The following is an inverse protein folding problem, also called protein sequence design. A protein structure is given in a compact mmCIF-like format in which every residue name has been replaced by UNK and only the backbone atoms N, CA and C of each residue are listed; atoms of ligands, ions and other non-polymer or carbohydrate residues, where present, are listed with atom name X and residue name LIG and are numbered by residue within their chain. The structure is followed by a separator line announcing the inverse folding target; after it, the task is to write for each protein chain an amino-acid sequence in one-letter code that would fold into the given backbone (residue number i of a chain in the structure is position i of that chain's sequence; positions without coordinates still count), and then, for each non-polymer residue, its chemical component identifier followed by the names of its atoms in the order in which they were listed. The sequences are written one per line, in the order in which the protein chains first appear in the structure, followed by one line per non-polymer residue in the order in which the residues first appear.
data_IF_001001827235
#
_entry.id   IF_001001827235
#
_cell.length_a   1.000
_cell.length_b   1.000
_cell.length_c   1.000
_cell.angle_alpha   90.00
_cell.angle_beta   90.00
_cell.angle_gamma   90.00
#
_symmetry.space_group_name_H-M   'P 1'
#
loop_
_entity.id
_entity.type
_entity.pdbx_description
1 polymer ?
#
# COMPACT_ATOMS: atom_id res chain seq x y z
N UNK A 1 -7.80 4.47 -9.80
CA UNK A 1 -7.20 5.94 -9.87
C UNK A 1 -7.11 6.19 -11.59
N UNK A 2 -7.37 7.21 -12.21
CA UNK A 2 -7.06 7.53 -13.65
C UNK A 2 -6.04 8.27 -13.35
N UNK A 3 -5.07 8.60 -14.82
CA UNK A 3 -3.81 9.43 -14.92
C UNK A 3 -3.98 10.74 -14.42
N UNK A 4 -5.23 11.28 -14.72
CA UNK A 4 -5.62 12.60 -14.24
C UNK A 4 -5.85 12.68 -12.61
N UNK A 5 -6.60 11.40 -11.94
CA UNK A 5 -6.38 11.37 -10.74
C UNK A 5 -4.99 11.02 -9.87
N UNK A 6 -3.88 10.67 -10.53
CA UNK A 6 -2.67 10.57 -10.26
C UNK A 6 -2.10 11.97 -10.22
N UNK A 7 -2.59 13.13 -11.20
CA UNK A 7 -1.78 14.06 -11.45
C UNK A 7 -2.37 15.03 -10.18
N UNK A 8 -3.89 14.75 -10.28
CA UNK A 8 -4.33 15.63 -8.89
C UNK A 8 -4.03 15.08 -7.59
N UNK A 9 -3.34 14.01 -7.58
CA UNK A 9 -2.60 13.53 -6.49
C UNK A 9 -1.44 14.56 -6.22
N UNK A 10 -0.40 14.72 -7.17
CA UNK A 10 0.63 15.29 -7.03
C UNK A 10 1.10 16.56 -7.20
N UNK A 11 -0.27 17.13 -7.39
CA UNK A 11 -1.20 18.84 -7.01
C UNK A 11 -1.68 19.14 -5.91
N UNK A 12 -2.25 18.59 -5.00
CA UNK A 12 -3.18 18.74 -4.10
C UNK A 12 -4.77 19.37 -4.39
N UNK A 13 -5.14 18.55 -5.59
CA UNK A 13 -6.38 18.39 -6.48
C UNK A 13 -7.35 17.52 -6.09
N UNK A 14 -7.17 16.29 -5.58
CA UNK A 14 -7.78 14.95 -5.41
C UNK A 14 -9.35 15.18 -4.75
N UNK A 15 -10.13 15.12 -6.26
CA UNK A 15 -11.83 14.66 -6.16
C UNK A 15 -12.67 14.13 -5.26
N UNK A 16 -13.43 14.00 -4.41
CA UNK A 16 -14.34 12.51 -3.72
C UNK A 16 -14.27 11.56 -4.49
N UNK A 17 -13.22 10.47 -4.26
CA UNK A 17 -13.67 9.41 -4.81
C UNK A 17 -12.29 8.89 -5.53
N UNK A 18 -11.04 9.95 -5.84
CA UNK A 18 -10.11 9.84 -6.73
C UNK A 18 -9.17 8.95 -5.85
N UNK A 19 -9.23 9.07 -4.74
CA UNK A 19 -8.71 8.20 -3.56
C UNK A 19 -9.32 7.26 -3.11
N UNK A 20 -8.85 6.34 -2.84
CA UNK A 20 -9.33 4.98 -2.09
C UNK A 20 -8.24 4.63 -0.63
N UNK A 21 -8.62 5.13 0.60
CA UNK A 21 -7.82 5.04 1.67
C UNK A 21 -8.33 4.30 2.57
N UNK A 22 -7.25 3.75 3.75
CA UNK A 22 -7.43 3.37 4.51
C UNK A 22 -6.70 3.70 5.67
N UNK A 23 -7.06 4.23 6.92
CA UNK A 23 -6.57 4.77 7.91
C UNK A 23 -6.05 4.01 8.99
N UNK A 24 -5.32 3.22 9.05
CA UNK A 24 -4.98 2.67 10.21
C UNK A 24 -5.26 3.57 11.32
N UNK A 25 -5.39 2.61 12.30
CA UNK A 25 -5.28 2.89 13.99
C UNK A 25 -4.21 3.45 14.57
N UNK A 26 -3.81 3.36 15.34
CA UNK A 26 -2.39 3.40 16.39
C UNK A 26 -1.98 1.91 16.25
N UNK A 27 -2.89 1.07 17.79
CA UNK A 27 -3.05 -0.41 17.12
C UNK A 27 -2.57 -1.16 16.09
N UNK A 28 -3.26 -1.17 15.12
CA UNK A 28 -3.06 -1.62 13.66
C UNK A 28 -2.03 -1.23 13.19
N UNK A 29 -1.51 0.21 12.93
CA UNK A 29 -0.04 0.52 12.40
C UNK A 29 1.06 -0.08 13.40
N UNK A 30 1.23 -0.27 14.81
CA UNK A 30 1.78 -1.00 16.03
C UNK A 30 1.82 -2.87 15.52
N UNK A 31 0.96 -3.08 15.42
CA UNK A 31 0.55 -4.45 15.04
C UNK A 31 1.80 -4.98 13.79
N UNK A 32 1.73 -3.79 12.80
CA UNK A 32 2.22 -4.12 11.38
C UNK A 32 3.88 -3.63 11.63
N UNK A 33 4.13 -2.94 12.53
CA UNK A 33 5.84 -2.79 12.28
C UNK A 33 6.33 -3.95 13.41
N UNK A 34 5.58 -4.18 14.33
CA UNK A 34 6.05 -5.63 15.14
C UNK A 34 6.40 -7.02 14.58
N UNK A 35 5.14 -7.31 13.42
CA UNK A 35 5.36 -8.01 12.48
C UNK A 35 6.72 -8.03 11.42
N UNK A 36 7.02 -6.57 11.40
CA UNK A 36 7.91 -5.98 10.33
C UNK A 36 7.38 -5.96 8.74
N UNK A 37 5.74 -5.64 8.91
CA UNK A 37 5.68 -5.78 7.31
C UNK A 37 5.78 -4.98 6.15
N UNK A 38 6.16 -3.72 6.81
CA UNK A 38 6.99 -2.65 6.01
C UNK A 38 8.30 -3.09 5.19
N UNK A 39 9.22 -3.42 6.26
CA UNK A 39 10.61 -4.23 6.13
C UNK A 39 10.54 -5.45 4.95
N UNK A 40 9.81 -6.26 5.23
CA UNK A 40 9.06 -6.82 4.22
C UNK A 40 8.76 -6.92 3.19
N UNK A 41 8.03 -5.62 2.70
CA UNK A 41 7.70 -5.02 1.64
C UNK A 41 9.09 -4.41 0.78
N UNK A 42 9.74 -3.66 1.63
CA UNK A 42 10.83 -3.06 1.30
C UNK A 42 12.15 -3.97 0.89
N UNK A 43 12.44 -5.20 1.38
CA UNK A 43 12.87 -6.16 1.14
C UNK A 43 12.91 -6.62 -0.44
N UNK A 44 11.34 -7.07 -0.53
CA UNK A 44 10.90 -7.95 -1.68
C UNK A 44 10.85 -6.93 -2.77
N UNK A 45 10.21 -6.01 -2.77
CA UNK A 45 10.07 -4.99 -3.88
C UNK A 45 11.60 -3.91 -4.08
N UNK A 46 12.08 -3.82 -3.33
CA UNK A 46 13.37 -2.89 -3.59
C UNK A 46 13.22 -1.43 -3.20
N UNK A 47 12.06 -1.47 -2.15
CA UNK A 47 11.84 -0.05 -1.98
C UNK A 47 11.75 0.42 -0.36
N UNK A 48 11.83 2.13 -0.27
CA UNK A 48 12.47 2.21 1.35
C UNK A 48 10.79 2.82 1.69
N UNK A 49 10.26 2.56 1.82
CA UNK A 49 8.60 2.65 2.97
C UNK A 49 9.54 2.87 4.24
N UNK A 50 9.04 4.29 4.76
CA UNK A 50 9.36 4.80 6.39
C UNK A 50 8.53 6.03 6.67
N UNK A 51 8.60 6.59 8.06
CA UNK A 51 7.94 7.52 8.39
C UNK A 51 8.91 9.08 7.72
N UNK A 52 9.92 8.78 7.31
CA UNK A 52 10.75 9.85 6.90
C UNK A 52 10.62 10.03 5.34
N UNK A 53 10.28 9.11 4.99
CA UNK A 53 10.23 9.02 3.26
C UNK A 53 9.31 8.66 2.18
N UNK A 54 8.91 10.09 1.69
CA UNK A 54 7.87 9.51 0.84
C UNK A 54 8.08 8.20 -0.69
N UNK A 55 7.34 7.16 -0.22
CA UNK A 55 7.73 5.79 -1.11
C UNK A 55 6.20 5.47 -1.55
N UNK A 56 6.75 5.19 -3.10
CA UNK A 56 5.34 5.03 -4.05
C UNK A 56 5.85 3.39 -4.35
N UNK A 57 4.62 2.76 -4.61
CA UNK A 57 4.88 1.58 -5.30
C UNK A 57 3.73 1.44 -6.56
N UNK A 58 4.68 1.88 -7.94
CA UNK A 58 3.86 2.07 -8.84
C UNK A 58 4.58 0.65 -10.10
N UNK A 59 3.31 0.85 -11.23
CA UNK A 59 4.10 0.58 -12.75
C UNK A 59 4.26 -1.26 -11.96
N UNK A 60 5.42 -1.83 -12.81
CA UNK A 60 6.22 -3.44 -12.45
C UNK A 60 5.74 -3.35 -11.33
N UNK A 61 6.24 -2.60 -10.50
CA UNK A 61 6.27 -3.05 -8.93
C UNK A 61 4.78 -3.33 -8.45
N UNK A 62 4.00 -3.14 -8.86
CA UNK A 62 2.37 -2.96 -8.24
C UNK A 62 2.32 -5.05 -8.40
N UNK A 63 2.82 -5.35 -9.77
CA UNK A 63 3.00 -7.18 -9.71
C UNK A 63 3.79 -7.88 -8.95
N UNK A 64 4.74 -7.22 -8.72
CA UNK A 64 6.10 -7.70 -7.03
C UNK A 64 4.77 -7.40 -5.90
N UNK A 65 4.05 -7.04 -5.70
CA UNK A 65 3.18 -6.29 -4.76
C UNK A 65 2.33 -7.25 -4.60
N UNK A 66 1.44 -7.68 -5.58
CA UNK A 66 0.60 -8.76 -5.68
C UNK A 66 1.04 -10.31 -5.07
N UNK A 67 2.13 -10.32 -5.66
CA UNK A 67 2.85 -11.86 -5.36
C UNK A 67 3.37 -12.14 -3.95
N UNK A 68 4.04 -10.60 -2.98
CA UNK A 68 3.91 -10.61 -2.18
C UNK A 68 3.13 -10.82 -1.08
N UNK A 69 1.61 -10.11 -1.07
CA UNK A 69 0.68 -10.39 -0.61
C UNK A 69 0.07 -11.82 -0.96
N UNK A 70 -0.37 -12.34 -1.54
CA UNK A 70 -0.90 -13.63 -1.92
C UNK A 70 0.03 -14.48 -0.89
N UNK A 71 1.50 -14.41 -0.75
CA UNK A 71 1.91 -15.08 -0.20
C UNK A 71 1.93 -14.90 1.47
N UNK A 72 2.33 -13.45 1.84
CA UNK A 72 2.71 -12.87 2.84
C UNK A 72 0.90 -12.98 3.79
N UNK A 73 0.06 -13.29 3.17
CA UNK A 73 -1.79 -13.44 3.81
C UNK A 73 -1.63 -15.27 3.77
N UNK A 74 -1.07 -15.90 3.48
CA UNK A 74 -0.69 -17.39 3.55
C UNK A 74 -0.10 -17.32 4.79
N UNK A 75 0.68 -16.58 5.48
CA UNK A 75 1.77 -16.69 6.63
C UNK A 75 0.87 -16.01 8.35
N UNK A 76 0.02 -14.89 7.68
CA UNK A 76 -0.03 -14.09 8.60
C UNK A 76 -2.06 -13.67 8.37
N UNK A 77 -2.64 -15.34 8.10
CA UNK A 77 -3.94 -15.09 8.48
C UNK A 77 -5.06 -14.69 9.71
N UNK A 78 -4.32 -14.55 10.34
CA UNK A 78 -4.67 -13.93 12.24
C UNK A 78 -4.42 -12.02 11.95
N UNK A 79 -4.34 -11.95 11.08
CA UNK A 79 -3.72 -9.93 11.61
C UNK A 79 -4.49 -9.43 10.40
N UNK A 80 -6.22 -9.26 11.26
CA UNK A 80 -7.18 -8.96 10.16
C UNK A 80 -6.34 -7.74 9.23
N UNK A 81 -5.74 -6.47 9.83
CA UNK A 81 -5.79 -5.24 9.18
C UNK A 81 -4.96 -5.80 7.73
N UNK A 82 -4.31 -7.10 7.86
CA UNK A 82 -3.48 -7.37 6.11
C UNK A 82 -4.35 -7.32 5.16
N UNK A 83 -5.61 -8.08 5.74
CA UNK A 83 -6.78 -8.17 4.69
C UNK A 83 -7.33 -7.34 3.95
N UNK A 84 -7.36 -6.57 4.95
CA UNK A 84 -7.99 -4.50 4.63
C UNK A 84 -6.91 -3.74 3.56
N UNK A 85 -5.72 -3.64 4.37
CA UNK A 85 -4.50 -3.08 2.96
C UNK A 85 -4.73 -4.39 1.85
N UNK A 86 -4.54 -5.25 1.73
CA UNK A 86 -4.71 -6.13 0.70
C UNK A 86 -5.81 -5.95 -0.24
N UNK A 87 -6.96 -5.28 0.01
CA UNK A 87 -8.14 -5.13 -0.58
C UNK A 87 -8.08 -3.60 -1.10
N UNK A 88 -7.07 -2.73 -0.29
CA UNK A 88 -6.96 -1.32 -1.65
C UNK A 88 -5.71 -2.12 -2.61
N UNK A 89 -4.86 -2.97 -2.24
CA UNK A 89 -3.25 -3.32 -2.96
C UNK A 89 -4.09 -3.76 -4.47
N UNK A 90 -5.06 -4.41 -4.39
CA UNK A 90 -6.07 -4.85 -4.99
C UNK A 90 -6.30 -4.61 -6.28
N UNK A 91 -7.10 -3.19 -5.65
CA UNK A 91 -7.27 -2.17 -6.13
C UNK A 91 -6.82 -0.87 -7.00
N UNK A 92 -5.51 -1.16 -6.31
CA UNK A 92 -4.08 -0.26 -7.62
C UNK A 92 -3.65 -0.76 -8.38
N UNK A 93 -3.56 -2.46 -8.50
CA UNK A 93 -3.42 -3.36 -9.23
C UNK A 93 -4.28 -3.55 -10.07
N UNK A 94 -5.21 -3.30 -9.99
CA UNK A 94 -6.68 -4.10 -11.19
C UNK A 94 -7.04 -2.35 -11.55
N UNK A 95 -6.20 -1.73 -11.11
CA UNK A 95 -7.26 -0.72 -12.08
C UNK A 95 -5.47 0.36 -12.38
N UNK A 96 -4.66 -0.76 -12.81
CA UNK A 96 -2.99 -0.47 -13.18
C UNK A 96 -2.57 1.28 -12.67
N UNK A 97 -2.23 1.69 -11.06
CA UNK A 97 -2.68 2.96 -10.17
C UNK A 97 -1.32 2.85 -10.01
N UNK A 98 -1.82 3.11 -8.58
CA UNK A 98 -0.24 3.44 -7.71
C UNK A 98 -0.63 3.53 -5.80
N UNK A 99 -0.11 2.88 -5.86
CA UNK A 99 -0.31 2.50 -4.07
C UNK A 99 0.98 3.52 -2.89
N UNK A 100 0.13 4.31 -2.20
CA UNK A 100 1.14 5.92 -1.74
C UNK A 100 0.99 5.12 -0.63
N UNK A 101 2.25 5.74 0.58
CA UNK A 101 2.07 5.58 2.02
C UNK A 101 2.47 6.81 2.68
N UNK A 102 1.51 7.27 3.91
CA UNK A 102 1.47 8.55 4.57
C UNK A 102 1.52 8.57 5.57
N UNK A 103 3.28 8.99 6.54
CA UNK A 103 2.77 8.83 7.96
C UNK A 103 2.94 9.98 8.87
#
# INVERSE_FOLDING_TARGET
MSKEAQHRLDYDECLNGDLKEYNLTENEFSELLDIGFFQDINNSLGVIISDYESEEIVGDKLHLLESFMENYIKNHKDILVINDINKLFKVAYEKNTGVYFFF
#
